data_IF_032304648898
#
_entry.id   IF_032304648898
#
_cell.length_a   1.000
_cell.length_b   1.000
_cell.length_c   1.000
_cell.angle_alpha   90.00
_cell.angle_beta   90.00
_cell.angle_gamma   90.00
#
_symmetry.space_group_name_H-M   'P 1'
#
loop_
_entity.id
_entity.type
_entity.pdbx_description
1 polymer ?
#
# COMPACT_ATOMS: atom_id res chain seq x y z
N UNK A 1 -47.52 39.48 18.09
CA UNK A 1 -47.25 38.52 17.97
C UNK A 1 -46.06 38.20 17.88
N UNK A 2 -44.70 38.24 17.81
CA UNK A 2 -43.68 38.10 17.61
C UNK A 2 -43.26 36.57 17.53
N UNK A 3 -43.41 35.90 16.36
CA UNK A 3 -42.60 34.83 15.53
C UNK A 3 -41.57 34.33 16.52
N UNK A 4 -41.20 34.02 17.15
CA UNK A 4 -39.44 32.91 17.41
C UNK A 4 -39.84 32.00 16.26
N UNK A 5 -38.52 32.05 15.73
CA UNK A 5 -37.73 31.44 14.74
C UNK A 5 -36.65 30.58 15.34
N UNK A 6 -36.75 29.27 15.39
CA UNK A 6 -35.71 28.46 16.22
C UNK A 6 -34.65 28.73 15.59
N UNK A 7 -33.14 28.80 16.30
CA UNK A 7 -32.04 28.85 15.87
C UNK A 7 -31.52 27.90 15.71
N UNK A 8 -31.29 27.14 14.73
CA UNK A 8 -30.92 26.05 14.63
C UNK A 8 -29.16 26.27 14.70
N UNK A 9 -28.96 25.91 15.67
CA UNK A 9 -27.34 25.90 16.15
C UNK A 9 -26.94 24.70 15.32
N UNK A 10 -26.19 25.08 13.88
CA UNK A 10 -25.28 24.03 13.12
C UNK A 10 -23.86 23.70 13.92
N UNK A 11 -23.67 22.93 14.62
CA UNK A 11 -22.29 22.97 15.04
C UNK A 11 -21.43 22.72 14.12
N UNK A 12 -20.95 23.41 13.71
CA UNK A 12 -19.53 23.81 12.96
C UNK A 12 -18.51 22.61 13.62
N UNK A 13 -18.63 21.35 13.65
CA UNK A 13 -17.73 20.93 13.61
C UNK A 13 -16.64 21.19 13.47
N UNK A 14 -15.67 21.75 14.22
CA UNK A 14 -14.19 22.22 13.50
C UNK A 14 -13.17 21.24 12.63
N UNK A 15 -12.72 22.01 12.03
CA UNK A 15 -11.83 21.35 11.13
C UNK A 15 -10.38 20.94 11.51
N UNK A 16 -10.26 20.58 12.78
CA UNK A 16 -9.18 21.39 13.17
C UNK A 16 -8.51 19.47 13.82
N UNK A 17 -9.52 18.91 14.36
CA UNK A 17 -9.39 17.45 14.69
C UNK A 17 -9.47 16.59 13.39
N UNK A 18 -9.31 16.98 12.72
CA UNK A 18 -9.37 15.68 11.37
C UNK A 18 -7.56 15.10 11.29
N UNK A 19 -7.85 13.85 11.13
CA UNK A 19 -6.69 13.26 11.27
C UNK A 19 -6.03 13.42 9.36
N UNK A 20 -5.21 13.66 9.52
CA UNK A 20 -3.99 13.78 7.94
C UNK A 20 -3.57 11.95 7.91
N UNK A 21 -4.12 11.56 6.50
CA UNK A 21 -3.75 10.42 6.19
C UNK A 21 -2.53 10.13 4.72
N UNK A 22 -1.52 10.20 5.41
CA UNK A 22 -0.46 9.89 3.61
C UNK A 22 -0.56 8.67 3.25
N UNK A 23 -0.89 8.79 1.51
CA UNK A 23 -1.07 7.74 1.00
C UNK A 23 0.29 7.76 0.15
N UNK A 24 1.02 6.22 0.66
CA UNK A 24 2.35 6.33 -0.41
C UNK A 24 2.18 5.47 -1.37
N UNK A 25 2.69 5.95 -2.98
CA UNK A 25 1.59 4.83 -3.84
C UNK A 25 1.90 5.31 -5.07
N UNK A 26 1.13 4.83 -6.11
CA UNK A 26 1.32 5.07 -7.29
C UNK A 26 0.54 6.71 -7.74
N UNK A 27 0.10 7.41 -6.55
CA UNK A 27 -0.55 8.54 -7.27
C UNK A 27 -2.32 8.64 -6.70
N UNK A 28 -2.90 9.38 -6.64
CA UNK A 28 -4.68 9.19 -5.90
C UNK A 28 -5.08 10.94 -6.41
N UNK A 29 -6.01 9.69 -8.16
CA UNK A 29 -7.06 10.96 -8.14
C UNK A 29 -8.25 11.80 -7.35
N UNK A 30 -7.51 12.34 -7.05
CA UNK A 30 -7.94 13.34 -5.61
C UNK A 30 -9.48 14.31 -5.84
N UNK A 31 -9.74 14.03 -7.68
CA UNK A 31 -10.61 14.47 -8.09
C UNK A 31 -11.67 14.01 -8.22
N UNK A 32 -11.93 12.08 -7.93
CA UNK A 32 -12.74 11.44 -7.46
C UNK A 32 -13.81 12.16 -6.59
N UNK A 33 -15.51 12.29 -7.09
CA UNK A 33 -15.90 12.76 -6.35
C UNK A 33 -16.47 12.32 -4.66
N UNK A 34 -15.97 11.19 -4.62
CA UNK A 34 -15.74 10.65 -3.26
C UNK A 34 -14.58 11.04 -2.32
N UNK A 35 -13.42 11.00 -3.10
CA UNK A 35 -12.27 11.77 -2.71
C UNK A 35 -11.64 12.73 -2.32
N UNK A 36 -12.17 13.97 -3.38
CA UNK A 36 -12.24 15.34 -3.42
C UNK A 36 -12.54 16.16 -2.13
N UNK A 37 -13.78 15.46 -1.66
CA UNK A 37 -14.26 16.14 0.11
C UNK A 37 -13.13 16.26 1.08
N UNK A 38 -12.40 14.49 0.58
CA UNK A 38 -11.18 14.18 1.83
C UNK A 38 -9.84 14.86 1.22
N UNK A 39 -9.37 15.51 0.10
CA UNK A 39 -7.94 15.87 -0.23
C UNK A 39 -7.60 17.28 0.49
N UNK A 40 -6.79 16.63 0.77
CA UNK A 40 -6.00 17.68 2.34
C UNK A 40 -5.82 18.86 1.30
N UNK A 41 -5.59 20.14 1.93
CA UNK A 41 -5.00 21.38 1.06
C UNK A 41 -4.33 22.24 1.73
N UNK A 42 -2.90 22.02 1.84
CA UNK A 42 -1.91 23.05 1.96
C UNK A 42 -2.41 24.42 1.79
N UNK A 43 -2.35 24.85 3.02
CA UNK A 43 -3.07 26.41 2.58
C UNK A 43 -2.11 27.52 3.38
N UNK A 44 -0.55 26.84 2.94
CA UNK A 44 0.44 27.66 3.24
C UNK A 44 0.93 27.99 1.67
N UNK A 45 0.65 26.66 0.96
CA UNK A 45 0.80 27.10 -0.90
C UNK A 45 -0.13 27.77 -1.85
N UNK A 46 0.35 27.93 -3.17
CA UNK A 46 -0.60 28.73 -3.91
C UNK A 46 -0.51 27.59 -5.30
N UNK A 47 -2.12 27.15 -5.37
CA UNK A 47 -1.89 26.45 -6.75
C UNK A 47 -1.26 27.08 -8.17
N UNK A 48 -0.21 26.20 -8.42
CA UNK A 48 0.79 26.98 -9.91
C UNK A 48 1.58 27.44 -9.40
N UNK A 49 2.13 28.37 -7.92
CA UNK A 49 3.01 29.17 -7.80
C UNK A 49 4.35 27.87 -7.90
N UNK A 50 5.66 28.37 -8.43
CA UNK A 50 7.02 27.78 -8.45
C UNK A 50 7.15 28.30 -7.30
N UNK A 51 7.45 29.65 -6.33
CA UNK A 51 7.54 29.62 -5.04
C UNK A 51 7.06 28.61 -3.94
N UNK A 52 8.22 28.07 -3.51
CA UNK A 52 8.00 27.00 -2.09
C UNK A 52 7.51 28.13 -1.13
N UNK A 53 6.06 27.89 -0.14
CA UNK A 53 5.81 29.30 0.20
C UNK A 53 6.03 28.55 1.87
N UNK A 54 5.48 27.68 2.28
CA UNK A 54 6.16 26.90 3.58
C UNK A 54 7.72 26.40 3.80
N UNK A 55 8.39 26.52 2.60
CA UNK A 55 9.51 26.06 2.80
C UNK A 55 9.89 24.59 2.95
N UNK A 56 9.41 23.64 2.65
CA UNK A 56 9.02 22.36 2.56
C UNK A 56 10.23 21.46 1.49
N UNK A 57 10.23 22.73 0.60
CA UNK A 57 11.24 21.98 -0.49
C UNK A 57 10.30 21.85 -1.81
N UNK A 58 9.35 21.57 -1.78
CA UNK A 58 8.03 21.46 -2.75
C UNK A 58 7.06 22.49 -3.28
N UNK A 59 7.55 23.17 -3.95
CA UNK A 59 6.60 24.38 -4.56
C UNK A 59 5.16 23.64 -5.17
N UNK A 60 4.23 24.35 -4.31
CA UNK A 60 2.79 24.33 -4.51
C UNK A 60 2.17 23.00 -4.76
N UNK A 61 2.67 21.99 -4.07
CA UNK A 61 2.10 20.62 -3.47
C UNK A 61 1.17 20.43 -2.74
N UNK A 62 -0.38 21.52 -2.78
CA UNK A 62 -1.14 21.40 -2.64
C UNK A 62 -2.04 20.55 -1.83
N UNK A 63 -1.95 19.32 -2.37
CA UNK A 63 -2.77 18.27 -2.01
C UNK A 63 -2.02 17.05 -1.80
N UNK A 64 -0.80 17.13 -1.87
CA UNK A 64 1.13 16.61 -1.84
C UNK A 64 1.85 16.76 -3.23
N UNK A 65 2.53 15.52 -3.13
CA UNK A 65 3.31 15.95 -4.33
C UNK A 65 3.50 14.27 -5.05
N UNK A 66 4.09 14.22 -6.30
CA UNK A 66 4.42 13.62 -6.78
C UNK A 66 6.77 13.47 -7.41
N UNK A 67 6.75 12.82 -6.36
CA UNK A 67 8.18 12.28 -6.29
C UNK A 67 9.01 11.83 -6.98
N UNK A 68 8.13 11.06 -8.15
CA UNK A 68 9.00 10.24 -9.34
C UNK A 68 8.87 11.58 -10.40
N UNK A 69 8.29 12.30 -10.50
CA UNK A 69 8.20 13.80 -11.64
C UNK A 69 8.86 14.56 -11.42
N UNK A 70 8.85 14.80 -9.77
CA UNK A 70 9.14 16.47 -8.86
C UNK A 70 7.90 17.51 -9.23
N UNK A 71 6.99 17.08 -9.17
CA UNK A 71 5.81 17.54 -9.26
C UNK A 71 4.46 18.02 -8.50
N UNK A 72 3.78 18.76 -7.89
CA UNK A 72 2.37 18.80 -7.71
C UNK A 72 1.41 17.86 -8.24
N UNK A 73 1.61 17.68 -9.30
CA UNK A 73 0.16 16.59 -9.83
C UNK A 73 0.77 15.35 -9.45
N UNK A 74 -0.22 15.29 -8.53
CA UNK A 74 -0.10 13.99 -7.86
C UNK A 74 -0.83 12.46 -8.43
N UNK A 75 -1.50 12.63 -9.50
CA UNK A 75 -2.20 11.44 -9.98
C UNK A 75 -1.99 12.12 -11.67
N UNK A 76 -1.50 10.88 -12.41
CA UNK A 76 -1.34 11.21 -13.96
C UNK A 76 -2.39 10.64 -14.74
N UNK A 77 -3.18 11.72 -15.46
CA UNK A 77 -4.41 11.10 -16.18
C UNK A 77 -4.52 10.87 -17.80
N UNK A 78 -3.09 10.50 -18.06
CA UNK A 78 -2.79 10.30 -19.34
C UNK A 78 -3.32 8.66 -19.65
N UNK A 79 -3.78 7.53 -18.80
CA UNK A 79 -3.68 6.41 -19.10
C UNK A 79 -5.33 5.79 -18.54
N UNK A 80 -6.30 6.79 -18.33
CA UNK A 80 -7.70 6.37 -18.36
C UNK A 80 -8.31 5.62 -19.31
N UNK A 81 -7.88 5.62 -20.31
CA UNK A 81 -8.35 5.17 -21.66
C UNK A 81 -8.33 3.69 -21.04
N UNK A 82 -7.37 3.31 -21.26
CA UNK A 82 -6.94 1.56 -20.67
C UNK A 82 -7.98 1.01 -19.69
N UNK A 83 -8.44 1.56 -18.91
CA UNK A 83 -9.33 1.24 -17.80
C UNK A 83 -10.44 1.26 -18.86
N UNK A 84 -10.98 0.19 -19.82
CA UNK A 84 -12.24 -0.49 -20.59
C UNK A 84 -12.79 -1.44 -19.90
N UNK A 85 -13.97 -1.63 -20.99
CA UNK A 85 -15.12 -2.60 -20.36
C UNK A 85 -14.68 -3.63 -19.84
N UNK A 86 -13.27 -4.45 -21.16
CA UNK A 86 -13.38 -5.96 -20.26
C UNK A 86 -12.23 -5.99 -19.43
N UNK A 87 -11.55 -5.00 -18.73
CA UNK A 87 -10.40 -4.23 -17.84
C UNK A 87 -11.13 -4.69 -16.75
N UNK A 88 -12.35 -3.86 -16.56
CA UNK A 88 -13.39 -3.67 -15.32
C UNK A 88 -14.05 -5.04 -15.31
N UNK A 89 -14.33 -5.97 -16.43
CA UNK A 89 -15.23 -7.55 -16.60
C UNK A 89 -14.27 -7.91 -16.04
N UNK A 90 -12.76 -8.33 -16.03
CA UNK A 90 -11.82 -8.83 -15.79
C UNK A 90 -11.80 -8.54 -13.98
N UNK A 91 -11.57 -7.51 -13.75
CA UNK A 91 -11.55 -7.59 -12.36
C UNK A 91 -12.95 -7.77 -11.72
N UNK A 92 -13.91 -7.71 -11.70
CA UNK A 92 -15.33 -8.08 -11.71
C UNK A 92 -15.27 -9.54 -11.34
N UNK A 93 -14.89 -9.99 -12.36
CA UNK A 93 -15.23 -11.86 -12.48
C UNK A 93 -14.19 -12.65 -11.78
N UNK A 94 -12.88 -12.06 -11.99
CA UNK A 94 -11.92 -12.44 -10.94
C UNK A 94 -12.39 -12.42 -9.29
N UNK A 95 -12.73 -10.92 -9.24
CA UNK A 95 -13.30 -10.80 -7.49
C UNK A 95 -14.42 -12.22 -7.13
N UNK A 96 -15.55 -12.25 -7.77
CA UNK A 96 -15.63 -13.06 -7.80
C UNK A 96 -15.89 -14.67 -7.45
N UNK A 97 -14.55 -14.96 -8.61
CA UNK A 97 -14.09 -16.44 -8.21
C UNK A 97 -13.19 -16.28 -7.04
N UNK A 98 -12.23 -15.15 -6.00
CA UNK A 98 -11.91 -15.50 -5.55
C UNK A 98 -12.90 -15.62 -3.78
N UNK A 99 -13.84 -14.81 -4.32
CA UNK A 99 -15.11 -15.06 -3.48
C UNK A 99 -15.85 -16.47 -2.81
N UNK A 100 -14.81 -17.76 -4.04
CA UNK A 100 -15.50 -18.71 -3.84
C UNK A 100 -17.32 -18.55 -4.57
N UNK A 101 -17.52 -17.58 -5.25
CA UNK A 101 -19.02 -17.35 -5.81
C UNK A 101 -19.42 -17.66 -6.92
N UNK A 102 -18.39 -18.27 -7.95
CA UNK A 102 -18.42 -18.95 -8.73
C UNK A 102 -18.04 -20.64 -8.71
N UNK A 103 -18.80 -21.34 -9.94
CA UNK A 103 -18.59 -22.83 -10.00
C UNK A 103 -18.24 -23.35 -11.85
N UNK A 104 -17.82 -24.31 -11.61
CA UNK A 104 -17.40 -24.87 -13.18
C UNK A 104 -18.57 -24.01 -14.47
N UNK A 105 -19.92 -24.08 -14.19
CA UNK A 105 -21.14 -24.01 -15.16
C UNK A 105 -21.02 -22.20 -15.08
N UNK A 106 -20.20 -21.18 -14.08
CA UNK A 106 -20.30 -20.00 -14.53
C UNK A 106 -20.09 -19.14 -15.66
N UNK A 107 -20.75 -18.98 -16.64
CA UNK A 107 -20.33 -17.74 -17.20
C UNK A 107 -19.06 -16.96 -17.19
N UNK A 108 -18.90 -16.27 -16.14
CA UNK A 108 -18.32 -15.21 -15.51
C UNK A 108 -16.70 -16.09 -15.73
N UNK A 109 -16.56 -17.71 -15.30
CA UNK A 109 -15.37 -18.53 -15.46
C UNK A 109 -15.03 -18.99 -16.55
N UNK A 110 -16.05 -19.46 -17.42
CA UNK A 110 -15.67 -19.57 -19.17
C UNK A 110 -15.15 -18.31 -19.35
N UNK A 111 -15.76 -16.93 -19.44
CA UNK A 111 -15.26 -15.60 -19.55
C UNK A 111 -13.80 -15.41 -18.91
N UNK A 112 -13.51 -16.01 -17.76
CA UNK A 112 -11.83 -15.67 -17.36
C UNK A 112 -11.14 -16.58 -18.43
N UNK A 113 -11.50 -17.79 -18.40
CA UNK A 113 -10.65 -18.52 -18.91
C UNK A 113 -10.12 -18.78 -20.46
N UNK A 114 -11.15 -18.30 -21.17
CA UNK A 114 -11.07 -17.34 -22.58
C UNK A 114 -10.44 -16.48 -22.70
N UNK A 115 -10.73 -15.40 -21.69
CA UNK A 115 -9.84 -14.06 -22.22
C UNK A 115 -8.40 -14.08 -21.40
N UNK A 116 -7.94 -14.65 -20.55
CA UNK A 116 -6.39 -14.73 -19.79
C UNK A 116 -5.86 -15.20 -20.43
N UNK A 117 -5.78 -15.73 -21.41
CA UNK A 117 -5.05 -16.26 -22.90
C UNK A 117 -4.90 -14.79 -23.68
N UNK A 118 -5.59 -13.97 -23.94
CA UNK A 118 -5.20 -12.60 -24.40
C UNK A 118 -4.31 -11.76 -23.44
N UNK A 119 -3.19 -11.84 -24.50
CA UNK A 119 -1.94 -11.04 -23.86
C UNK A 119 -1.96 -9.67 -24.00
N UNK A 120 -3.06 -9.21 -25.07
CA UNK A 120 -3.33 -7.28 -25.16
C UNK A 120 -4.32 -6.85 -23.60
N UNK A 121 -5.21 -7.53 -23.46
CA UNK A 121 -5.67 -7.93 -22.05
C UNK A 121 -5.25 -7.66 -20.82
N UNK A 122 -4.06 -9.14 -20.99
CA UNK A 122 -3.38 -8.78 -19.80
C UNK A 122 -2.59 -8.27 -19.44
N UNK A 123 -1.92 -7.60 -20.21
CA UNK A 123 -1.24 -6.41 -20.32
C UNK A 123 -1.76 -5.21 -19.72
N UNK A 124 -3.18 -5.08 -20.51
CA UNK A 124 -3.68 -3.59 -19.84
C UNK A 124 -4.05 -4.42 -18.31
N UNK A 125 -4.65 -5.31 -17.92
CA UNK A 125 -4.99 -5.72 -16.59
C UNK A 125 -4.32 -5.23 -15.79
N UNK A 126 -2.78 -5.82 -15.90
CA UNK A 126 -1.59 -5.52 -15.24
C UNK A 126 -1.45 -4.07 -14.76
N UNK A 127 -1.21 -3.62 -16.14
CA UNK A 127 -0.73 -2.04 -15.87
C UNK A 127 -1.89 -1.55 -15.03
N UNK A 128 -3.07 -1.59 -15.13
CA UNK A 128 -4.52 -0.59 -14.72
C UNK A 128 -4.15 -1.11 -13.24
N UNK A 129 -3.91 -2.10 -12.95
CA UNK A 129 -3.90 -2.39 -11.47
C UNK A 129 -2.86 -1.62 -10.73
N UNK A 130 -1.98 -1.41 -11.44
CA UNK A 130 -0.50 -0.34 -10.90
C UNK A 130 -1.48 0.74 -10.89
N UNK A 131 -1.29 1.35 -12.53
CA UNK A 131 -1.58 2.24 -12.74
C UNK A 131 -3.70 3.16 -11.02
N UNK A 132 -4.25 2.34 -10.94
CA UNK A 132 -5.33 2.75 -9.97
C UNK A 132 -5.14 2.53 -8.76
N UNK A 133 -3.95 1.59 -8.05
CA UNK A 133 -3.62 1.41 -7.25
C UNK A 133 -3.73 2.36 -6.18
N UNK A 134 -2.82 3.73 -6.05
CA UNK A 134 -2.85 4.73 -5.27
C UNK A 134 -4.65 5.69 -4.68
N UNK A 135 -5.14 5.68 -5.92
CA UNK A 135 -6.49 6.12 -5.92
C UNK A 135 -7.49 4.52 -5.22
N UNK A 136 -6.90 3.22 -5.42
CA UNK A 136 -7.73 2.68 -4.67
C UNK A 136 -7.39 2.24 -3.31
N UNK A 137 -6.21 2.30 -2.62
CA UNK A 137 -6.28 2.31 -1.52
C UNK A 137 -6.21 3.56 -0.27
N UNK A 138 -6.17 4.83 -1.32
CA UNK A 138 -6.83 5.82 -0.81
C UNK A 138 -8.17 5.70 -0.16
N UNK A 139 -9.04 5.38 -1.32
CA UNK A 139 -10.46 4.88 -0.80
C UNK A 139 -11.06 4.17 0.32
N UNK A 140 -10.38 3.19 0.27
CA UNK A 140 -10.00 2.34 1.52
C UNK A 140 -9.81 3.14 3.00
N UNK A 141 -8.62 3.93 3.15
CA UNK A 141 -8.55 4.41 4.18
C UNK A 141 -8.98 5.82 4.68
N UNK A 142 -9.89 6.31 3.62
CA UNK A 142 -10.84 6.97 3.99
C UNK A 142 -12.24 7.54 3.99
N UNK A 143 -12.61 6.77 2.78
CA UNK A 143 -13.93 6.92 2.83
C UNK A 143 -15.56 6.28 4.17
N UNK A 144 -14.75 5.60 4.93
CA UNK A 144 -15.51 5.23 6.04
C UNK A 144 -15.34 6.13 7.27
N UNK A 145 -14.69 6.96 7.01
CA UNK A 145 -14.32 8.16 8.07
C UNK A 145 -14.94 9.40 7.63
N UNK A 146 -15.68 10.13 8.19
CA UNK A 146 -15.89 11.57 8.00
C UNK A 146 -14.63 12.54 7.91
N UNK A 147 -13.97 13.08 9.09
CA UNK A 147 -13.22 13.52 8.87
C UNK A 147 -11.69 13.78 8.33
N UNK A 148 -11.24 12.05 8.02
CA UNK A 148 -9.82 12.19 7.72
C UNK A 148 -10.15 13.11 6.00
N UNK A 149 -8.34 13.64 6.22
CA UNK A 149 -7.68 14.28 5.15
C UNK A 149 -6.90 12.87 4.15
N UNK A 150 -6.52 13.55 3.09
CA UNK A 150 -5.37 12.77 2.40
C UNK A 150 -4.39 13.67 1.78
N UNK A 151 -3.16 13.45 1.89
CA UNK A 151 -2.13 14.08 1.46
C UNK A 151 -1.50 13.02 0.82
N UNK A 152 -1.51 12.63 -0.47
CA UNK A 152 -1.34 12.30 -1.36
C UNK A 152 0.40 12.30 -1.70
N UNK A 153 1.17 11.05 -1.60
CA UNK A 153 2.39 10.82 -1.98
C UNK A 153 2.83 10.03 -3.41
N UNK A 154 2.67 10.21 -4.37
CA UNK A 154 3.24 9.59 -5.99
C UNK A 154 4.76 9.23 -5.74
N UNK A 155 4.98 7.80 -5.06
CA UNK A 155 6.73 7.42 -5.32
C UNK A 155 6.74 6.18 -6.11
N UNK A 156 5.87 6.10 -6.27
CA UNK A 156 5.71 4.93 -7.48
C UNK A 156 5.67 5.35 -9.10
N UNK A 157 6.61 5.37 -9.70
CA UNK A 157 6.62 5.60 -11.29
C UNK A 157 5.25 4.78 -11.85
N UNK A 158 3.86 5.76 -12.24
CA UNK A 158 3.33 5.16 -13.28
C UNK A 158 3.41 4.24 -14.55
N UNK A 159 4.09 2.72 -14.70
CA UNK A 159 5.13 2.33 -15.21
C UNK A 159 5.06 2.69 -17.14
N UNK A 160 6.44 3.84 -17.41
CA UNK A 160 6.30 4.22 -18.52
C UNK A 160 6.77 3.14 -19.63
N UNK A 161 6.00 1.77 -19.85
CA UNK A 161 6.32 1.08 -20.41
C UNK A 161 5.19 1.40 -21.36
N UNK A 162 5.50 2.65 -22.30
CA UNK A 162 5.00 2.59 -23.30
C UNK A 162 4.27 0.88 -23.72
N UNK A 163 2.47 1.56 -23.92
CA UNK A 163 2.08 0.11 -24.63
C UNK A 163 2.56 0.06 -25.87
N UNK A 164 3.50 -0.95 -26.46
CA UNK A 164 4.27 -0.80 -27.66
C UNK A 164 3.10 -0.92 -28.67
N UNK A 165 2.27 0.00 -29.19
CA UNK A 165 1.96 0.11 -30.00
C UNK A 165 2.86 -0.50 -31.11
N UNK A 166 3.26 -1.93 -31.52
CA UNK A 166 3.89 -1.50 -32.88
C UNK A 166 2.62 -0.13 -34.61
N UNK A 167 3.15 0.27 -34.08
CA UNK A 167 3.10 1.36 -35.63
C UNK A 167 3.72 0.68 -36.59
N UNK A 168 3.36 0.10 -37.52
CA UNK A 168 3.73 -0.51 -39.07
C UNK A 168 4.44 0.50 -39.36
N UNK A 169 4.01 1.96 -39.07
CA UNK A 169 4.98 2.80 -39.64
C UNK A 169 5.87 3.89 -39.18
N UNK A 170 5.94 3.01 -37.75
CA UNK A 170 7.13 3.92 -37.22
C UNK A 170 8.68 4.43 -37.68
N UNK A 171 9.03 5.31 -37.58
CA UNK A 171 10.12 5.75 -38.48
C UNK A 171 11.46 4.43 -38.49
N UNK A 172 12.24 3.97 -38.79
CA UNK A 172 12.93 2.96 -38.66
C UNK A 172 14.17 3.69 -37.64
N UNK A 173 14.34 2.81 -36.32
CA UNK A 173 15.31 3.29 -35.22
C UNK A 173 16.56 3.81 -35.92
N UNK A 174 16.67 4.80 -35.33
CA UNK A 174 18.07 5.44 -35.33
C UNK A 174 19.38 4.58 -34.96
N UNK A 175 19.93 4.25 -35.47
CA UNK A 175 21.26 2.95 -35.75
C UNK A 175 21.62 3.66 -33.87
N UNK A 176 21.79 2.96 -33.07
CA UNK A 176 21.92 2.65 -31.57
C UNK A 176 24.15 3.28 -32.13
N UNK A 177 24.06 4.17 -31.27
CA UNK A 177 25.81 4.96 -31.23
C UNK A 177 25.63 4.11 -30.32
N UNK A 178 26.95 3.15 -31.08
CA UNK A 178 27.30 2.25 -30.13
C UNK A 178 28.14 2.97 -29.14
N UNK A 179 28.11 2.55 -27.97
CA UNK A 179 28.69 3.49 -26.96
C UNK A 179 29.77 2.43 -26.69
N UNK A 180 31.06 2.92 -26.10
CA UNK A 180 32.28 1.98 -25.48
C UNK A 180 31.13 0.71 -24.28
N UNK A 181 31.73 -0.33 -25.06
CA UNK A 181 31.33 -1.40 -24.10
C UNK A 181 32.00 -1.16 -22.25
N UNK A 182 30.89 -0.92 -21.28
CA UNK A 182 31.67 -1.03 -20.12
C UNK A 182 32.44 -1.82 -19.60
N UNK A 183 33.50 -1.61 -18.77
CA UNK A 183 33.95 -3.19 -18.51
C UNK A 183 33.30 -3.77 -17.64
N UNK A 184 33.57 -5.24 -17.47
CA UNK A 184 33.03 -6.15 -16.49
C UNK A 184 33.10 -5.66 -15.06
N UNK A 185 32.30 -5.21 -14.35
CA UNK A 185 32.41 -5.08 -13.17
C UNK A 185 33.38 -6.69 -12.18
N UNK A 186 33.94 -6.59 -11.52
CA UNK A 186 34.38 -7.40 -10.33
C UNK A 186 33.05 -7.70 -9.57
N UNK A 187 32.78 -9.07 -9.04
CA UNK A 187 31.92 -9.26 -8.06
C UNK A 187 31.42 -8.56 -7.06
N UNK A 188 32.73 -8.05 -6.09
CA UNK A 188 33.28 -7.33 -5.06
C UNK A 188 32.41 -5.79 -5.36
N UNK A 189 32.28 -5.20 -6.69
CA UNK A 189 32.37 -4.13 -7.23
C UNK A 189 30.59 -4.14 -7.38
N UNK A 190 30.35 -5.00 -7.78
CA UNK A 190 28.77 -5.55 -8.28
C UNK A 190 27.77 -5.25 -6.85
N UNK A 191 28.39 -6.26 -5.92
CA UNK A 191 27.60 -6.11 -4.49
C UNK A 191 27.83 -4.92 -3.91
N UNK A 192 29.23 -4.21 -4.23
CA UNK A 192 29.31 -2.68 -3.46
C UNK A 192 28.35 -2.00 -3.98
N UNK A 193 27.73 -1.71 -5.08
CA UNK A 193 26.95 -1.11 -5.48
C UNK A 193 25.37 -1.20 -5.37
N UNK A 194 25.06 -2.81 -5.75
CA UNK A 194 23.61 -3.26 -4.95
C UNK A 194 23.53 -2.70 -3.30
N UNK A 195 24.68 -2.84 -2.28
CA UNK A 195 24.71 -2.22 -1.15
C UNK A 195 24.59 -1.12 -0.97
N UNK A 196 25.22 -0.53 -2.19
CA UNK A 196 25.16 1.36 -2.00
C UNK A 196 24.04 1.84 -2.32
N UNK A 197 22.94 0.89 -3.38
CA UNK A 197 21.76 1.42 -4.02
C UNK A 197 20.64 1.12 -2.85
N UNK A 198 21.04 0.01 -1.64
CA UNK A 198 20.20 0.07 -0.32
C UNK A 198 20.58 0.83 0.39
N UNK A 199 21.78 1.45 0.63
CA UNK A 199 21.74 2.77 1.56
C UNK A 199 20.86 4.16 1.21
N UNK A 200 20.94 4.47 -0.23
CA UNK A 200 20.66 5.33 -1.26
C UNK A 200 19.30 4.98 -1.28
N UNK A 201 17.81 4.16 -1.27
CA UNK A 201 16.87 4.04 -1.16
C UNK A 201 16.31 4.10 0.24
N UNK A 202 16.64 4.09 1.40
CA UNK A 202 17.04 4.09 2.93
C UNK A 202 16.64 5.67 3.28
N UNK A 203 17.97 6.67 2.31
CA UNK A 203 18.47 7.95 2.17
C UNK A 203 16.61 8.77 2.04
N UNK A 204 16.84 8.14 0.60
CA UNK A 204 14.97 8.64 0.01
C UNK A 204 14.10 8.32 1.06
N UNK A 205 13.55 7.54 1.35
CA UNK A 205 13.10 7.06 2.51
C UNK A 205 13.13 7.96 3.46
N UNK A 206 13.91 8.59 4.41
CA UNK A 206 13.98 9.47 5.01
C UNK A 206 13.56 10.67 4.71
N UNK A 207 13.89 11.22 3.09
CA UNK A 207 13.31 12.58 3.09
C UNK A 207 12.38 12.53 2.89
N UNK A 208 11.19 11.07 2.13
CA UNK A 208 9.92 11.15 2.17
C UNK A 208 9.37 10.59 3.59
N UNK A 209 9.65 10.21 4.78
CA UNK A 209 9.63 10.31 5.91
C UNK A 209 9.73 11.91 6.73
N UNK A 210 10.95 12.47 6.12
CA UNK A 210 11.11 14.14 6.88
C UNK A 210 9.67 14.75 6.30
N UNK A 211 9.32 15.23 5.09
CA UNK A 211 8.10 15.51 4.72
C UNK A 211 6.75 15.22 5.16
N UNK A 212 6.59 13.53 5.64
CA UNK A 212 5.53 13.23 6.50
C UNK A 212 5.43 14.16 7.56
N UNK A 213 6.47 14.04 8.61
CA UNK A 213 6.92 14.79 9.67
C UNK A 213 6.60 16.05 9.64
N UNK A 214 6.90 16.52 8.82
CA UNK A 214 6.88 18.01 8.81
C UNK A 214 5.50 18.32 8.39
N UNK A 215 4.91 18.10 7.37
CA UNK A 215 3.04 17.92 7.55
C UNK A 215 2.32 17.37 9.00
N UNK A 216 3.05 16.91 9.90
CA UNK A 216 2.61 16.13 11.04
C UNK A 216 1.26 15.07 10.47
N UNK A 217 1.66 14.36 9.72
CA UNK A 217 0.61 13.05 9.48
C UNK A 217 0.56 12.51 10.46
N UNK A 218 -0.70 11.82 10.60
CA UNK A 218 -0.54 11.12 11.63
C UNK A 218 -0.69 9.79 11.15
N UNK A 219 -1.28 9.18 10.10
CA UNK A 219 -0.79 7.76 9.52
C UNK A 219 -0.44 7.53 8.68
N UNK A 220 0.22 6.69 7.98
CA UNK A 220 0.40 6.58 6.77
C UNK A 220 0.34 5.33 6.36
N UNK A 221 -0.17 5.23 4.83
CA UNK A 221 -0.34 3.61 4.25
C UNK A 221 0.69 3.68 3.47
N UNK A 222 1.30 2.00 3.26
CA UNK A 222 2.45 2.25 2.66
C UNK A 222 2.16 0.64 1.76
N UNK A 223 1.41 0.43 0.46
CA UNK A 223 1.22 -0.41 -0.10
C UNK A 223 2.27 -1.06 -1.39
N UNK A 224 3.43 -0.75 -0.47
CA UNK A 224 4.58 -1.50 -1.89
C UNK A 224 5.70 -2.20 -0.85
N UNK A 225 6.89 -2.67 -1.64
CA UNK A 225 8.00 -2.79 -1.08
C UNK A 225 8.67 -4.36 -2.17
N UNK A 226 9.72 -4.98 -1.96
CA UNK A 226 10.38 -5.56 -2.46
C UNK A 226 10.64 -6.88 -1.18
N UNK A 227 9.92 -7.95 -1.89
CA UNK A 227 10.35 -9.22 -0.97
C UNK A 227 11.64 -10.04 -1.40
N UNK A 228 12.04 -11.07 -1.01
CA UNK A 228 13.09 -11.60 -0.92
C UNK A 228 13.56 -12.57 -2.18
N UNK A 229 12.01 -13.00 -3.25
CA UNK A 229 11.87 -13.50 -4.75
C UNK A 229 12.65 -12.43 -5.71
N UNK A 230 11.66 -11.14 -5.42
CA UNK A 230 12.37 -10.09 -6.03
C UNK A 230 13.39 -9.73 -6.17
N UNK A 231 13.76 -9.46 -5.01
CA UNK A 231 15.84 -9.10 -4.66
C UNK A 231 16.52 -10.21 -5.51
N UNK A 232 16.36 -11.61 -5.23
CA UNK A 232 17.13 -12.33 -5.98
C UNK A 232 16.84 -12.02 -7.34
N UNK A 233 15.86 -11.73 -7.95
CA UNK A 233 15.76 -11.52 -9.52
C UNK A 233 15.96 -10.14 -10.06
N UNK A 234 16.36 -9.21 -9.73
CA UNK A 234 16.70 -7.87 -9.94
C UNK A 234 18.74 -7.94 -9.88
N UNK A 235 18.72 -8.69 -8.42
CA UNK A 235 19.96 -8.89 -8.20
C UNK A 235 20.97 -9.89 -9.08
N UNK A 236 20.31 -10.95 -9.56
CA UNK A 236 20.86 -12.05 -10.68
C UNK A 236 20.80 -10.89 -12.38
N UNK A 237 19.44 -10.09 -12.38
CA UNK A 237 19.50 -9.39 -13.88
C UNK A 237 20.54 -8.55 -14.04
N UNK A 238 20.89 -7.49 -12.98
CA UNK A 238 22.10 -6.57 -12.82
C UNK A 238 23.54 -7.41 -12.74
N UNK A 239 23.29 -8.22 -11.88
CA UNK A 239 24.68 -9.28 -12.03
C UNK A 239 25.09 -9.72 -13.85
N UNK A 240 24.35 -10.18 -14.34
CA UNK A 240 24.69 -10.57 -15.66
C UNK A 240 24.68 -9.36 -16.38
N UNK A 241 24.17 -8.33 -16.49
CA UNK A 241 24.53 -6.87 -17.28
C UNK A 241 26.04 -5.99 -16.90
N UNK A 242 25.94 -6.09 -15.21
CA UNK A 242 27.20 -5.47 -14.59
C UNK A 242 28.49 -6.45 -15.12
N UNK A 243 28.71 -7.60 -14.51
CA UNK A 243 29.43 -8.42 -14.04
C UNK A 243 29.82 -9.47 -15.68
N UNK A 244 29.13 -9.28 -16.61
CA UNK A 244 29.14 -9.87 -17.71
C UNK A 244 29.00 -11.60 -18.01
N UNK A 245 28.71 -12.40 -16.78
CA UNK A 245 28.35 -13.86 -16.96
C UNK A 245 27.04 -13.94 -15.56
N UNK A 246 26.59 -15.32 -15.98
CA UNK A 246 25.92 -15.53 -15.16
C UNK A 246 26.32 -15.69 -13.49
N UNK A 247 25.99 -15.31 -12.39
CA UNK A 247 25.97 -15.76 -10.68
C UNK A 247 25.98 -17.39 -10.56
N UNK A 248 26.83 -16.93 -9.88
CA UNK A 248 26.50 -18.87 -8.63
C UNK A 248 25.60 -18.63 -7.56
N UNK A 249 24.67 -19.78 -7.64
CA UNK A 249 23.74 -19.69 -6.50
C UNK A 249 24.21 -19.06 -4.39
N UNK A 250 25.76 -19.36 -4.50
CA UNK A 250 26.30 -18.73 -3.12
C UNK A 250 26.53 -17.22 -3.68
N UNK A 251 27.01 -17.04 -4.79
CA UNK A 251 27.60 -15.41 -5.01
C UNK A 251 25.93 -14.87 -4.98
N UNK A 252 25.09 -15.16 -5.76
CA UNK A 252 23.23 -14.44 -5.54
C UNK A 252 23.10 -14.32 -3.77
N UNK A 253 23.23 -15.66 -2.85
CA UNK A 253 22.71 -15.84 -1.34
C UNK A 253 23.77 -14.68 -0.74
N UNK A 254 24.81 -14.11 -0.99
CA UNK A 254 25.90 -13.61 -0.65
C UNK A 254 25.53 -12.04 -0.70
N UNK A 255 25.08 -11.74 -1.91
CA UNK A 255 24.86 -10.43 -2.50
C UNK A 255 23.54 -10.30 -2.11
N UNK A 256 22.39 -10.66 -1.64
CA UNK A 256 21.10 -10.83 -1.13
C UNK A 256 21.35 -10.36 0.21
N UNK A 257 22.01 -10.99 0.86
CA UNK A 257 21.79 -11.15 2.25
C UNK A 257 22.68 -9.80 2.35
N UNK A 258 23.25 -9.40 1.89
CA UNK A 258 24.29 -7.94 1.93
C UNK A 258 23.86 -6.48 2.01
N UNK A 259 22.45 -6.85 0.87
CA UNK A 259 21.32 -6.05 0.57
C UNK A 259 20.39 -5.81 1.55
N UNK A 260 19.56 -6.97 1.93
CA UNK A 260 18.89 -6.92 3.38
C UNK A 260 19.17 -6.93 4.58
N UNK A 261 20.77 -6.86 4.71
CA UNK A 261 21.50 -6.60 6.01
C UNK A 261 21.82 -4.79 6.46
N UNK A 262 22.12 -4.43 5.07
CA UNK A 262 21.85 -3.13 4.74
C UNK A 262 20.59 -2.05 4.98
N UNK A 263 19.68 -2.84 3.90
CA UNK A 263 18.23 -2.06 4.69
C UNK A 263 17.59 -1.88 5.84
N UNK A 264 18.64 -3.11 6.53
CA UNK A 264 17.57 -3.52 8.03
C UNK A 264 18.47 -2.58 9.15
N UNK A 265 19.80 -2.20 8.91
CA UNK A 265 20.51 -2.16 9.61
C UNK A 265 19.94 -0.18 9.48
N UNK A 266 20.02 0.54 8.65
CA UNK A 266 19.85 1.71 8.34
C UNK A 266 18.37 2.14 8.00
N UNK A 267 17.48 1.27 7.81
CA UNK A 267 15.95 1.11 7.73
C UNK A 267 15.29 1.88 8.90
N UNK A 268 15.82 1.67 10.39
CA UNK A 268 15.07 2.46 11.17
C UNK A 268 15.22 4.08 11.52
N UNK A 269 16.06 4.58 10.39
CA UNK A 269 16.06 5.89 10.14
C UNK A 269 15.15 6.32 9.73
N UNK A 270 14.58 6.03 8.83
CA UNK A 270 13.66 6.44 7.91
C UNK A 270 12.09 6.70 8.95
N UNK A 271 11.65 5.53 9.77
CA UNK A 271 10.61 5.84 10.84
C UNK A 271 11.14 6.87 11.83
N UNK A 272 12.26 6.73 12.25
CA UNK A 272 12.75 7.27 12.79
C UNK A 272 12.41 9.38 13.15
N UNK A 273 12.48 9.67 11.35
CA UNK A 273 12.67 10.87 10.40
C UNK A 273 10.54 11.31 11.05
N UNK A 274 10.06 10.44 11.52
CA UNK A 274 8.79 10.80 11.49
C UNK A 274 7.92 9.86 13.06
N UNK A 275 8.50 10.05 13.73
CA UNK A 275 8.27 9.56 15.66
C UNK A 275 6.93 9.49 15.62
N UNK A 276 5.90 10.33 15.26
CA UNK A 276 4.92 10.73 15.75
C UNK A 276 4.00 10.24 15.08
N UNK A 277 4.31 9.11 14.07
CA UNK A 277 3.78 9.16 12.66
C UNK A 277 3.19 7.65 12.94
N UNK A 278 2.00 6.87 12.64
CA UNK A 278 2.20 5.26 12.22
C UNK A 278 1.79 4.81 11.05
N UNK A 279 2.90 4.09 11.02
CA UNK A 279 3.46 3.67 9.42
C UNK A 279 2.25 2.15 9.23
N UNK A 280 1.03 1.83 8.56
CA UNK A 280 0.95 0.59 7.99
C UNK A 280 1.20 0.08 6.74
N UNK A 281 1.61 -0.70 7.00
CA UNK A 281 2.73 -1.44 5.51
C UNK A 281 2.11 -2.67 5.27
N UNK A 282 1.91 -3.50 3.92
CA UNK A 282 1.67 -4.60 3.36
C UNK A 282 2.91 -5.74 3.59
N UNK A 283 2.39 -6.93 4.15
CA UNK A 283 3.24 -8.05 4.22
C UNK A 283 3.87 -8.38 3.06
N UNK A 284 3.32 -8.13 2.08
CA UNK A 284 3.60 -9.43 0.92
C UNK A 284 3.14 -9.91 0.34
N UNK A 285 3.03 -10.42 -1.12
CA UNK A 285 1.93 -10.77 -1.72
C UNK A 285 2.85 -12.04 -2.65
N UNK A 286 3.50 -13.09 -1.85
CA UNK A 286 4.31 -14.08 -2.25
C UNK A 286 3.95 -15.36 -1.93
N UNK A 287 3.21 -15.71 -0.47
CA UNK A 287 2.75 -16.74 -0.02
C UNK A 287 3.68 -17.18 0.77
N UNK A 288 5.07 -15.98 1.22
CA UNK A 288 6.11 -15.96 1.75
C UNK A 288 5.76 -16.02 3.50
N UNK A 289 7.03 -16.95 4.72
CA UNK A 289 6.85 -16.08 5.33
C UNK A 289 7.81 -15.32 5.98
N UNK A 290 7.74 -14.22 6.21
CA UNK A 290 8.44 -12.85 6.50
C UNK A 290 10.11 -13.02 7.64
N UNK A 291 9.33 -14.46 8.37
CA UNK A 291 10.45 -14.79 9.33
C UNK A 291 11.61 -15.20 8.84
N UNK A 292 11.61 -16.11 7.97
CA UNK A 292 12.60 -16.52 7.06
C UNK A 292 12.88 -16.36 5.43
N UNK A 293 12.14 -15.08 5.12
CA UNK A 293 12.32 -14.76 3.56
C UNK A 293 11.82 -12.90 3.62
N UNK A 294 12.76 -11.96 3.90
CA UNK A 294 12.65 -10.49 4.00
C UNK A 294 12.00 -10.13 3.24
N UNK A 295 11.44 -9.06 3.28
CA UNK A 295 10.26 -8.15 2.87
C UNK A 295 11.02 -6.90 3.33
N UNK A 296 11.01 -6.07 2.41
CA UNK A 296 11.05 -4.47 2.81
C UNK A 296 9.96 -3.84 2.53
N UNK A 297 9.83 -2.88 3.01
CA UNK A 297 9.98 -2.64 4.58
C UNK A 297 9.17 -3.19 5.08
N UNK A 298 8.31 -3.86 4.95
CA UNK A 298 7.52 -4.85 5.92
C UNK A 298 8.60 -5.37 7.36
N UNK A 299 9.68 -5.52 7.49
CA UNK A 299 10.50 -6.42 8.30
C UNK A 299 11.36 -5.69 9.35
N UNK A 300 11.46 -4.34 8.86
CA UNK A 300 12.35 -2.82 9.34
C UNK A 300 11.65 -2.76 10.68
N UNK A 301 12.77 -2.87 11.35
CA UNK A 301 12.58 -2.72 12.86
C UNK A 301 12.06 -1.67 13.22
N UNK A 302 11.01 -1.27 14.12
CA UNK A 302 10.67 0.29 14.40
C UNK A 302 8.87 0.07 15.28
N UNK A 303 9.23 1.10 15.98
CA UNK A 303 7.64 1.07 17.24
C UNK A 303 6.45 1.57 16.49
N UNK A 304 6.76 2.63 15.75
CA UNK A 304 5.63 3.18 15.08
C UNK A 304 5.36 2.81 13.57
N UNK A 305 5.23 1.47 13.83
CA UNK A 305 4.65 0.60 12.44
C UNK A 305 3.66 -0.32 12.92
N UNK A 306 3.01 -0.71 11.78
CA UNK A 306 2.26 -1.66 12.31
C UNK A 306 1.80 -2.77 10.48
N UNK A 307 2.40 -4.16 10.32
CA UNK A 307 2.75 -4.61 9.41
C UNK A 307 0.99 -5.79 9.16
N UNK A 308 0.57 -5.86 8.06
CA UNK A 308 -0.94 -6.12 7.48
C UNK A 308 -0.63 -7.02 6.79
N UNK A 309 -1.16 -8.57 7.03
CA UNK A 309 -1.78 -9.89 6.34
C UNK A 309 -2.52 -8.95 5.74
N UNK A 310 -2.88 -10.04 4.63
CA UNK A 310 -4.24 -10.35 4.08
C UNK A 310 -5.40 -11.20 4.20
N UNK A 311 -6.90 -11.11 4.10
CA UNK A 311 -7.34 -12.20 4.41
C UNK A 311 -9.07 -11.91 3.47
N UNK A 312 -9.44 -13.18 3.71
CA UNK A 312 -10.59 -13.34 3.07
C UNK A 312 -11.44 -13.44 4.19
N UNK A 313 -11.83 -12.02 4.62
CA UNK A 313 -12.41 -11.56 5.50
C UNK A 313 -12.16 -12.01 6.61
N UNK A 314 -13.73 -12.63 7.46
CA UNK A 314 -12.76 -13.00 8.88
C UNK A 314 -12.96 -14.76 8.65
N UNK A 315 -12.54 -15.41 7.53
CA UNK A 315 -12.86 -16.50 7.19
C UNK A 315 -11.07 -17.45 7.04
N UNK A 316 -10.41 -16.72 6.31
CA UNK A 316 -8.50 -17.18 6.64
C UNK A 316 -7.65 -16.20 6.05
N UNK A 317 -7.20 -16.61 5.94
CA UNK A 317 -5.61 -15.92 5.39
C UNK A 317 -5.87 -16.14 3.81
N UNK A 318 -5.73 -15.36 3.18
CA UNK A 318 -5.49 -15.23 1.79
C UNK A 318 -4.18 -16.18 1.36
N UNK A 319 -4.49 -16.88 0.25
CA UNK A 319 -3.55 -18.05 -0.18
C UNK A 319 -1.51 -17.26 -0.76
N UNK A 320 -2.53 -16.11 -1.36
CA UNK A 320 -1.02 -15.18 -1.48
C UNK A 320 -0.43 -14.30 -0.52
N UNK A 321 -1.10 -14.15 0.75
CA UNK A 321 -0.71 -13.13 1.55
C UNK A 321 0.31 -13.87 2.06
N UNK A 322 1.73 -12.95 2.31
CA UNK A 322 2.79 -13.01 3.34
C UNK A 322 2.46 -13.11 4.85
N UNK A 323 3.93 -13.91 5.73
CA UNK A 323 2.85 -14.06 6.72
C UNK A 323 4.17 -14.17 7.62
N UNK A 324 3.68 -14.10 8.89
CA UNK A 324 5.39 -14.50 9.81
C UNK A 324 5.09 -13.84 11.63
N UNK A 325 5.10 -15.19 12.08
CA UNK A 325 4.59 -15.26 13.92
C UNK A 325 5.68 -13.57 14.34
N UNK A 326 6.73 -13.53 13.20
CA UNK A 326 7.22 -12.27 14.46
C UNK A 326 7.24 -11.35 13.97
N UNK A 327 7.31 -10.98 12.29
CA UNK A 327 7.22 -10.15 11.60
C UNK A 327 6.05 -9.18 11.41
N UNK A 328 5.27 -10.30 11.27
CA UNK A 328 3.57 -9.46 10.94
C UNK A 328 2.81 -9.19 11.91
N UNK A 329 2.63 -8.13 11.65
CA UNK A 329 1.83 -7.98 13.45
C UNK A 329 0.31 -8.23 13.31
N UNK A 330 -0.56 -8.10 12.25
CA UNK A 330 -2.32 -8.37 12.48
C UNK A 330 -2.16 -8.68 10.96
N UNK A 331 -3.89 -9.57 10.75
CA UNK A 331 -4.35 -9.61 9.64
C UNK A 331 -5.69 -8.66 9.34
N UNK A 332 -6.16 -8.40 7.91
CA UNK A 332 -6.55 -7.66 7.63
C UNK A 332 -7.84 -8.24 6.67
N UNK A 333 -9.13 -7.91 6.12
CA UNK A 333 -9.53 -8.04 4.76
C UNK A 333 -8.97 -7.53 3.69
N UNK A 334 -8.75 -8.06 2.76
CA UNK A 334 -7.87 -7.83 1.55
C UNK A 334 -8.20 -8.55 0.69
N UNK A 335 -8.88 -9.90 0.33
CA UNK A 335 -9.48 -9.94 -1.39
C UNK A 335 -10.92 -9.51 -1.29
N UNK A 336 -11.02 -9.23 -2.64
CA UNK A 336 -12.11 -8.83 -3.63
C UNK A 336 -12.47 -7.54 -2.33
N UNK A 337 -11.84 -6.29 -2.51
CA UNK A 337 -11.87 -5.57 -1.86
C UNK A 337 -12.43 -4.27 -3.10
N UNK A 338 -13.60 -3.87 -2.68
CA UNK A 338 -14.26 -2.72 -3.56
C UNK A 338 -13.74 -1.36 -3.01
N UNK A 339 -12.94 -0.47 -4.00
CA UNK A 339 -12.69 0.88 -3.69
C UNK A 339 -12.87 2.31 -4.59
N UNK A 340 -12.84 3.23 -5.11
CA UNK A 340 -12.75 4.32 -5.79
C UNK A 340 -11.14 3.81 -7.01
N UNK A 341 -11.83 3.79 -7.74
CA UNK A 341 -10.53 3.90 -8.97
C UNK A 341 -11.04 5.09 -10.00
N UNK A 342 -9.89 5.71 -10.70
CA UNK A 342 -10.00 7.20 -11.52
C UNK A 342 -11.11 7.00 -12.12
N UNK A 343 -11.73 7.98 -12.50
CA UNK A 343 -12.78 8.91 -13.43
C UNK A 343 -14.16 8.47 -12.44
N UNK A 344 -14.31 8.68 -11.44
CA UNK A 344 -15.47 8.26 -10.52
C UNK A 344 -16.04 6.65 -10.68
N UNK A 345 -15.35 5.98 -10.78
CA UNK A 345 -15.47 4.42 -11.20
C UNK A 345 -14.87 3.54 -10.03
N UNK A 346 -15.35 2.47 -9.69
CA UNK A 346 -15.00 1.50 -8.60
C UNK A 346 -14.61 -0.10 -9.17
N UNK A 347 -13.62 -0.57 -8.16
CA UNK A 347 -12.72 -1.50 -9.00
C UNK A 347 -13.22 -2.45 -7.64
N UNK A 348 -12.76 -3.51 -7.57
CA UNK A 348 -12.44 -4.63 -6.70
C UNK A 348 -11.00 -5.12 -6.98
N UNK A 349 -10.02 -4.94 -6.05
CA UNK A 349 -8.72 -5.57 -6.11
C UNK A 349 -8.19 -6.11 -4.55
N UNK A 350 -7.50 -7.28 -4.82
CA UNK A 350 -7.10 -8.11 -3.79
C UNK A 350 -5.71 -8.15 -3.34
N UNK A 351 -4.71 -8.04 -2.31
CA UNK A 351 -3.93 -7.87 -2.17
C UNK A 351 -3.22 -7.40 -0.56
N UNK A 352 -2.65 -7.66 0.25
CA UNK A 352 -1.98 -6.95 1.14
C UNK A 352 -1.96 -5.49 1.25
N UNK A 353 -1.98 -4.91 0.25
CA UNK A 353 -2.33 -3.75 -0.15
C UNK A 353 -3.54 -3.04 -0.14
N UNK A 354 -4.29 -3.63 0.13
CA UNK A 354 -6.06 -3.91 0.49
C UNK A 354 -6.14 -4.04 1.53
N UNK A 355 -5.73 -4.77 2.19
CA UNK A 355 -5.37 -4.99 4.05
C UNK A 355 -5.30 -4.19 4.95
N UNK A 356 -3.94 -3.29 4.28
CA UNK A 356 -3.06 -2.23 5.05
C UNK A 356 -3.79 -1.13 5.08
N UNK A 357 -4.81 -0.46 4.35
CA UNK A 357 -5.63 0.78 4.31
C UNK A 357 -7.13 0.56 5.45
N UNK A 358 -7.26 -0.77 5.59
CA UNK A 358 -8.07 -0.89 6.55
C UNK A 358 -7.36 -1.10 7.67
N UNK A 359 -6.60 -1.12 8.30
CA UNK A 359 -5.51 -0.54 9.38
C UNK A 359 -5.51 0.92 9.58
N UNK A 360 -5.23 1.39 8.39
CA UNK A 360 -4.76 3.11 8.42
C UNK A 360 -5.75 3.60 8.25
N UNK A 361 -7.46 3.15 8.17
CA UNK A 361 -8.58 4.09 8.47
C UNK A 361 -8.83 3.70 9.78
N UNK A 362 -9.01 2.34 10.56
CA UNK A 362 -9.00 2.20 11.73
C UNK A 362 -7.74 3.43 12.72
N UNK A 363 -6.59 3.58 12.59
CA UNK A 363 -5.94 4.38 13.28
C UNK A 363 -6.06 5.64 13.03
N UNK A 364 -6.41 5.77 11.57
CA UNK A 364 -6.77 7.29 11.57
C UNK A 364 -8.31 8.13 12.54
N UNK A 365 -9.20 6.89 12.20
CA UNK A 365 -10.69 7.02 13.22
C UNK A 365 -10.38 6.60 15.01
N UNK A 366 -9.27 6.44 15.42
CA UNK A 366 -8.99 6.44 16.75
C UNK A 366 -8.36 8.06 17.14
N UNK A 367 -7.16 7.99 15.94
CA UNK A 367 -6.92 9.39 16.21
C UNK A 367 -7.94 10.89 16.27
N UNK A 368 -8.79 10.62 15.61
CA UNK A 368 -10.12 11.25 15.30
C UNK A 368 -10.82 11.69 16.41
N UNK A 369 -10.98 10.26 16.81
CA UNK A 369 -11.70 10.00 18.62
C UNK A 369 -10.94 10.66 19.51
N UNK A 370 -9.50 10.45 19.57
CA UNK A 370 -8.34 10.47 21.18
C UNK A 370 -7.49 11.34 20.52
N UNK A 371 -7.02 12.33 20.14
CA UNK A 371 -5.78 12.88 19.65
C UNK A 371 -4.64 12.96 20.55
N UNK A 372 -4.76 12.56 21.63
CA UNK A 372 -3.93 12.48 22.54
C UNK A 372 -2.87 11.05 22.46
N UNK A 373 -3.62 10.28 22.03
CA UNK A 373 -2.76 9.37 21.40
C UNK A 373 -1.83 9.04 20.63
N UNK A 374 -0.39 8.78 21.36
CA UNK A 374 0.99 8.41 20.43
C UNK A 374 0.88 7.22 19.45
N UNK A 375 1.54 7.16 18.75
CA UNK A 375 2.03 5.99 17.67
C UNK A 375 2.48 4.83 18.42
N UNK A 376 2.64 4.83 19.72
CA UNK A 376 2.28 3.79 20.44
C UNK A 376 1.61 3.17 21.02
N UNK A 377 0.84 3.98 21.11
CA UNK A 377 -0.66 3.81 22.12
C UNK A 377 -1.57 3.26 20.87
N UNK A 378 -1.31 4.19 19.83
CA UNK A 378 -2.22 3.66 18.42
C UNK A 378 -1.97 2.31 18.16
N UNK A 379 -0.93 1.80 18.03
CA UNK A 379 -0.10 0.36 17.96
C UNK A 379 -0.62 -0.41 18.85
N UNK A 380 -0.68 -0.15 19.84
CA UNK A 380 -1.17 -1.43 21.72
C UNK A 380 -2.71 -1.42 21.43
N UNK A 381 -3.43 -0.48 20.93
CA UNK A 381 -4.65 -0.52 20.88
C UNK A 381 -5.12 -1.81 19.90
N UNK A 382 -4.28 -0.94 18.32
CA UNK A 382 -4.54 -2.02 17.46
C UNK A 382 -4.20 -3.93 17.33
N UNK A 383 -2.83 -3.66 17.89
CA UNK A 383 -2.67 -5.14 18.63
C UNK A 383 -3.49 -5.51 19.15
N UNK A 384 -4.13 -5.00 20.60
CA UNK A 384 -4.79 -5.65 22.04
C UNK A 384 -6.61 -6.11 21.39
N UNK A 385 -6.83 -5.23 20.55
CA UNK A 385 -8.19 -5.60 19.86
C UNK A 385 -8.35 -6.23 18.95
N UNK A 386 -7.35 -7.08 18.81
CA UNK A 386 -7.87 -7.98 17.28
C UNK A 386 -9.16 -8.92 17.84
N UNK A 387 -9.60 -9.37 17.01
CA UNK A 387 -10.18 -11.27 16.86
C UNK A 387 -9.43 -11.89 16.89
N UNK A 388 -8.55 -12.69 18.19
CA UNK A 388 -8.03 -13.78 17.90
C UNK A 388 -8.81 -15.15 16.90
N UNK A 389 -8.21 -15.51 15.99
CA UNK A 389 -8.48 -16.23 15.26
C UNK A 389 -7.48 -17.96 15.27
N UNK A 390 -8.48 -19.17 15.29
CA UNK A 390 -6.85 -20.52 15.56
C UNK A 390 -6.17 -20.12 14.13
N UNK A 391 -6.67 -20.10 12.66
CA UNK A 391 -6.08 -19.77 12.10
C UNK A 391 -5.14 -19.34 11.40
N UNK A 392 -4.94 -18.08 12.28
CA UNK A 392 -4.07 -16.69 12.47
C UNK A 392 -2.62 -17.78 13.39
N UNK A 393 -3.16 -18.64 13.80
CA UNK A 393 -1.89 -18.84 14.89
C UNK A 393 -0.81 -19.18 14.04
N UNK A 394 0.75 -18.60 14.69
CA UNK A 394 1.71 -18.75 13.59
C UNK A 394 2.09 -18.11 12.65
N UNK A 395 0.82 -17.05 12.02
CA UNK A 395 0.73 -16.67 10.61
C UNK A 395 1.50 -15.11 11.04
N UNK A 396 0.72 -14.89 12.01
CA UNK A 396 0.84 -13.10 12.53
C UNK A 396 0.94 -13.35 13.89
N UNK A 397 1.70 -11.81 14.74
CA UNK A 397 2.31 -11.61 15.72
C UNK A 397 0.85 -12.27 17.24
N UNK A 398 0.25 -11.11 16.65
CA UNK A 398 -1.13 -11.38 17.34
C UNK A 398 -2.30 -12.68 17.31
N UNK A 399 -2.25 -13.26 16.37
CA UNK A 399 -2.69 -14.43 16.01
C UNK A 399 -4.39 -14.01 15.82
N UNK A 400 -4.39 -13.08 15.02
CA UNK A 400 -5.38 -11.79 15.33
C UNK A 400 -5.35 -11.09 13.64
N UNK A 401 -6.88 -10.85 13.61
CA UNK A 401 -7.53 -10.10 12.36
C UNK A 401 -8.20 -8.59 12.83
N UNK A 402 -7.59 -7.75 12.95
CA UNK A 402 -8.45 -6.22 13.26
C UNK A 402 -9.64 -6.46 13.53
N UNK A 403 -10.46 -5.22 14.76
CA UNK A 403 -11.75 -5.72 14.85
C UNK A 403 -11.76 -3.60 15.05
N UNK A 404 -12.15 -3.28 13.90
CA UNK A 404 -13.05 -1.95 14.18
C UNK A 404 -13.45 -1.09 15.19
N UNK A 405 -14.73 -1.87 15.64
CA UNK A 405 -15.62 -1.09 16.47
C UNK A 405 -14.58 -1.41 18.15
N UNK A 406 -13.97 -2.55 18.16
CA UNK A 406 -13.34 -2.26 19.73
C UNK A 406 -12.14 -1.68 19.71
N UNK A 407 -11.26 -1.60 19.12
CA UNK A 407 -10.39 -0.54 18.34
C UNK A 407 -10.72 0.70 18.90
N UNK A 408 -11.70 1.31 17.71
CA UNK A 408 -12.53 2.84 18.65
C UNK A 408 -13.07 2.70 19.95
N UNK A 409 -13.31 1.62 20.19
CA UNK A 409 -13.90 1.46 22.02
C UNK A 409 -13.17 1.66 23.04
N UNK A 410 -11.18 0.92 22.56
CA UNK A 410 -10.32 0.91 23.54
C UNK A 410 -9.68 2.85 23.27
N UNK A 411 -9.71 3.41 22.42
CA UNK A 411 -9.53 5.18 21.86
C UNK A 411 -10.33 5.76 22.71
N UNK A 412 -11.52 5.37 22.68
CA UNK A 412 -12.70 6.20 23.40
C UNK A 412 -12.58 6.32 25.16
N UNK A 413 -12.10 4.70 25.69
CA UNK A 413 -11.91 4.71 27.22
C UNK A 413 -10.46 4.97 26.86
N UNK A 414 -9.45 5.12 26.76
CA UNK A 414 -7.83 5.69 26.60
C UNK A 414 -8.35 7.44 27.15
N UNK A 415 -9.44 8.21 26.72
CA UNK A 415 -9.17 9.78 27.02
C UNK A 415 -9.29 9.66 28.32
N UNK A 416 -9.42 8.93 29.46
CA UNK A 416 -9.43 9.17 31.01
C UNK A 416 -8.65 8.03 31.65
N UNK A 417 -8.30 6.96 30.94
CA UNK A 417 -7.38 5.62 31.05
C UNK A 417 -6.01 5.48 30.58
N UNK A 418 -5.42 4.24 31.23
CA UNK A 418 -4.04 4.21 30.36
C UNK A 418 -4.43 2.80 29.06
N UNK A 419 -3.75 2.60 28.26
CA UNK A 419 -4.18 2.04 27.04
C UNK A 419 -4.51 1.01 27.46
N UNK A 420 -3.87 0.11 28.51
CA UNK A 420 -4.15 -1.63 28.88
C UNK A 420 -4.96 -1.90 29.27
N UNK A 421 -5.67 -0.72 30.51
CA UNK A 421 -6.89 -0.90 30.97
C UNK A 421 -8.05 -0.49 29.75
N UNK A 422 -8.12 0.49 29.13
CA UNK A 422 -8.64 0.66 27.92
C UNK A 422 -9.05 -0.47 27.05
N UNK A 423 -8.09 -1.04 26.84
CA UNK A 423 -7.93 -2.25 25.57
C UNK A 423 -8.30 -3.28 26.63
N UNK A 424 -8.39 -3.71 27.69
CA UNK A 424 -9.36 -5.02 28.45
C UNK A 424 -10.55 -4.36 29.04
N UNK A 425 -11.17 -3.23 29.08
CA UNK A 425 -12.68 -3.35 29.21
C UNK A 425 -13.09 -3.62 27.34
N UNK A 426 -12.17 -2.73 26.44
CA UNK A 426 -12.87 -2.84 24.94
C UNK A 426 -13.31 -4.38 24.67
N UNK A 427 -11.89 -4.95 24.90
CA UNK A 427 -12.38 -6.78 25.12
C UNK A 427 -13.77 -7.28 25.48
N UNK A 428 -13.67 -7.04 26.61
CA UNK A 428 -14.85 -7.13 27.68
C UNK A 428 -16.26 -6.71 26.99
N UNK A 429 -16.33 -5.66 26.56
CA UNK A 429 -17.63 -5.34 26.05
C UNK A 429 -18.12 -5.41 24.52
N UNK A 430 -16.78 -5.34 23.57
CA UNK A 430 -17.27 -5.71 22.66
C UNK A 430 -16.77 -7.23 21.71
N UNK A 431 -17.96 -7.85 21.41
CA UNK A 431 -17.13 -9.75 21.11
C UNK A 431 -16.36 -9.19 19.83
N UNK A 432 -16.05 -10.76 19.49
CA UNK A 432 -15.46 -10.72 18.33
C UNK A 432 -16.79 -10.90 17.13
N UNK A 433 -16.07 -10.17 15.82
CA UNK A 433 -16.54 -10.45 14.94
C UNK A 433 -17.18 -11.87 14.18
N UNK A 434 -18.87 -11.75 14.26
CA UNK A 434 -19.23 -13.17 13.98
C UNK A 434 -19.22 -13.97 12.21
N UNK A 435 -18.54 -15.03 12.14
CA UNK A 435 -18.33 -15.58 11.05
C UNK A 435 -19.52 -16.27 10.73
N UNK A 436 -20.23 -16.35 9.45
CA UNK A 436 -21.05 -17.04 9.00
C UNK A 436 -20.37 -18.34 8.71
N UNK A 437 -21.41 -19.48 9.15
CA UNK A 437 -20.87 -20.47 8.91
C UNK A 437 -20.92 -21.18 6.90
N UNK A 438 -19.98 -21.26 6.63
CA UNK A 438 -19.88 -21.50 5.23
C UNK A 438 -19.82 -20.79 3.58
N UNK A 439 -19.07 -20.69 3.23
CA UNK A 439 -19.09 -20.62 1.98
C UNK A 439 -17.95 -21.57 1.40
N UNK A 440 -17.70 -22.41 0.67
CA UNK A 440 -16.75 -23.15 -0.33
C UNK A 440 -15.77 -22.37 -0.25
N UNK A 441 -14.75 -22.88 -0.33
CA UNK A 441 -13.31 -22.39 -0.77
C UNK A 441 -12.80 -22.59 -2.28
N UNK A 442 -12.46 -21.93 -3.24
CA UNK A 442 -12.48 -22.26 -4.57
C UNK A 442 -12.71 -23.53 -5.18
N UNK A 443 -13.62 -23.36 -6.18
CA UNK A 443 -14.24 -24.56 -6.98
C UNK A 443 -12.75 -25.80 -6.99
N UNK A 444 -12.36 -26.40 -6.35
CA UNK A 444 -11.17 -27.50 -6.43
C UNK A 444 -10.88 -27.87 -8.29
N UNK A 445 -9.59 -27.43 -8.69
CA UNK A 445 -9.16 -28.32 -9.84
C UNK A 445 -8.98 -26.63 -10.95
N UNK A 446 -9.42 -24.97 -10.53
CA UNK A 446 -9.52 -24.19 -11.06
C UNK A 446 -7.97 -23.42 -10.77
N UNK A 447 -7.23 -22.98 -11.43
CA UNK A 447 -5.67 -22.20 -11.30
C UNK A 447 -6.31 -21.37 -12.46
N UNK A 448 -6.17 -19.81 -11.98
CA UNK A 448 -5.85 -19.00 -12.87
C UNK A 448 -4.53 -18.27 -12.42
N UNK A 449 -3.73 -18.14 -13.23
CA UNK A 449 -2.42 -17.47 -13.06
C UNK A 449 -2.39 -16.07 -13.25
N UNK A 450 -2.96 -15.62 -12.16
CA UNK A 450 -2.80 -14.20 -11.82
C UNK A 450 -2.81 -13.84 -10.46
N UNK A 451 -1.65 -13.14 -9.90
CA UNK A 451 -1.20 -12.89 -8.86
C UNK A 451 -1.68 -11.32 -8.66
N UNK A 452 -2.72 -11.01 -7.32
CA UNK A 452 -2.30 -9.85 -6.87
C UNK A 452 -1.00 -8.82 -7.56
N UNK A 453 -1.21 -7.43 -8.02
CA UNK A 453 0.13 -6.88 -8.12
C UNK A 453 0.62 -6.43 -6.79
N UNK A 454 1.96 -6.57 -7.06
CA UNK A 454 2.79 -6.22 -5.47
C UNK A 454 3.77 -5.01 -6.75
N UNK A 455 3.03 -3.21 -5.91
CA UNK A 455 3.69 -2.45 -6.41
C UNK A 455 5.23 -2.25 -5.73
N UNK A 456 6.31 -1.70 -6.55
CA UNK A 456 7.30 -2.42 -6.34
C UNK A 456 8.28 -1.05 -6.24
N UNK A 457 8.73 -0.56 -5.41
CA UNK A 457 9.30 0.70 -5.06
C UNK A 457 10.67 0.66 -5.74
N UNK A 458 11.14 0.08 -7.52
CA UNK A 458 12.12 0.06 -8.29
C UNK A 458 12.79 1.60 -8.11
N UNK A 459 14.00 1.98 -7.61
CA UNK A 459 14.51 3.59 -7.92
C UNK A 459 15.24 2.97 -9.26
N UNK A 460 14.75 4.10 -10.56
CA UNK A 460 15.73 3.38 -11.05
C UNK A 460 17.43 3.87 -10.91
N UNK A 461 18.44 2.61 -11.19
CA UNK A 461 19.57 2.95 -11.20
C UNK A 461 20.09 3.73 -11.69
N UNK A 462 20.67 5.23 -11.70
CA UNK A 462 20.83 6.05 -12.69
C UNK A 462 22.02 5.37 -13.74
#
# INVERSE_FOLDING_TARGET
MKILIPLLALVQLSTADASLVGIMDSGTDISHKDLAPKAWLNRNETAGSLVDLDNDGLPGDIHGWDFTENSAKVFNDNHIDLITADVKTFYNYYSLYELGKLNQTSAELVWLKTHTKDEDLMNKVNFVGGYIHGTHVAGVSVLNNPQAKILSMKIIPTPYQELKKTDPNAPKAIPKVTTPETPAKTVEEYTTDVVNSASEQINQMVGLHTYVNFHKVDVVNQSFGIGYGDAVNFIKAGFVDEVKRAPTDVETAAIVKAYFAELFQDGPKMFAAAPNTIFTIAAGNDSSNNDLFPDYPADIQAENKIVVAATLGYKSIADFSNYGATKVDVAAPGVAITSTAPTNVYMALSGTSQATPYVTNIVAAMKDLNPALSARDLKAIVLGTVDVKSWLKGKVKTSGIVNKPRALKAAEFAKSQTVDLAISKARATIADVAVEKSLSLKPSGLTLNFKPLRPSLLIPRK
#
